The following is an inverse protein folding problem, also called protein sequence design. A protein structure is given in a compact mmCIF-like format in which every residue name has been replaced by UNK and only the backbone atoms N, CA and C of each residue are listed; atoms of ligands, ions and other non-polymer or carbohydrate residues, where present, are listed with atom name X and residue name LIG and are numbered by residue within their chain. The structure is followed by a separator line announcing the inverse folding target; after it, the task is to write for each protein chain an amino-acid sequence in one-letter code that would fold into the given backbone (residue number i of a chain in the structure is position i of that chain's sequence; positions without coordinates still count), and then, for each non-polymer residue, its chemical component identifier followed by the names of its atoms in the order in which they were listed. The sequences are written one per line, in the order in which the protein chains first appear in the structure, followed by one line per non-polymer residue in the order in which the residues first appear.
data_IF_472416937163
#
_entry.id   IF_472416937163
#
_cell.length_a   1.000
_cell.length_b   1.000
_cell.length_c   1.000
_cell.angle_alpha   90.00
_cell.angle_beta   90.00
_cell.angle_gamma   90.00
#
_symmetry.space_group_name_H-M   'P 1'
#
loop_
_entity.id
_entity.type
_entity.pdbx_description
1 polymer ?
#
# COMPACT_ATOMS: atom_id res chain seq x y z
N UNK A 1 11.81 -66.62 -25.83
CA UNK A 1 12.30 -65.46 -24.84
C UNK A 1 13.31 -65.39 -24.15
N UNK A 2 13.82 -63.73 -24.06
CA UNK A 2 13.44 -62.80 -24.34
C UNK A 2 14.12 -61.95 -25.41
N UNK A 3 13.56 -60.68 -24.82
CA UNK A 3 13.75 -59.21 -25.99
C UNK A 3 15.58 -59.32 -26.15
N UNK A 4 16.03 -59.06 -27.02
CA UNK A 4 16.94 -57.83 -27.33
C UNK A 4 17.24 -56.59 -27.65
N UNK A 5 16.97 -55.57 -26.55
CA UNK A 5 17.00 -54.18 -26.76
C UNK A 5 17.48 -53.58 -28.24
N UNK A 6 17.30 -52.92 -28.82
CA UNK A 6 17.80 -52.32 -29.51
C UNK A 6 17.70 -50.68 -28.63
N UNK A 7 19.29 -50.43 -28.67
CA UNK A 7 19.74 -49.04 -28.55
C UNK A 7 19.45 -47.97 -30.02
N UNK A 8 18.15 -46.98 -29.37
CA UNK A 8 17.65 -45.98 -30.31
C UNK A 8 18.57 -44.95 -29.52
N UNK A 9 19.38 -44.44 -30.60
CA UNK A 9 19.95 -43.18 -30.31
C UNK A 9 18.96 -42.22 -31.13
N UNK A 10 18.14 -41.56 -29.84
CA UNK A 10 17.51 -40.56 -30.35
C UNK A 10 18.27 -39.14 -30.19
N UNK A 11 18.12 -38.58 -31.05
CA UNK A 11 19.42 -37.04 -31.52
C UNK A 11 18.80 -36.05 -30.19
N UNK A 12 19.36 -35.66 -30.06
CA UNK A 12 18.81 -34.24 -28.66
C UNK A 12 18.24 -33.41 -29.40
N UNK A 13 17.40 -32.90 -28.86
CA UNK A 13 16.40 -32.27 -28.91
C UNK A 13 17.13 -30.99 -29.68
N UNK A 14 16.64 -30.54 -30.75
CA UNK A 14 16.62 -29.00 -31.25
C UNK A 14 17.24 -27.90 -30.09
N UNK A 15 18.27 -27.05 -30.34
CA UNK A 15 18.60 -26.17 -29.57
C UNK A 15 17.66 -25.09 -30.53
N UNK A 16 16.33 -24.71 -30.00
CA UNK A 16 15.46 -23.34 -29.85
C UNK A 16 16.66 -22.28 -30.67
N UNK A 17 16.61 -22.34 -31.43
CA UNK A 17 17.65 -20.78 -31.95
C UNK A 17 16.93 -19.42 -31.70
N UNK A 18 17.27 -18.75 -30.04
CA UNK A 18 16.90 -17.38 -29.98
C UNK A 18 16.71 -16.47 -31.07
N UNK A 19 15.68 -15.36 -31.05
CA UNK A 19 15.86 -14.62 -32.01
C UNK A 19 16.92 -13.76 -31.63
N UNK A 20 17.75 -12.94 -32.72
CA UNK A 20 19.05 -12.03 -32.93
C UNK A 20 18.39 -10.83 -31.54
N UNK A 21 17.18 -10.41 -31.85
CA UNK A 21 16.75 -9.38 -30.56
C UNK A 21 16.85 -9.95 -29.21
N UNK A 22 16.77 -11.35 -29.16
CA UNK A 22 16.47 -11.40 -27.77
C UNK A 22 18.03 -11.80 -26.69
N UNK A 23 18.82 -12.48 -27.85
CA UNK A 23 20.09 -12.68 -27.65
C UNK A 23 20.90 -11.23 -27.32
N UNK A 24 20.68 -9.94 -27.82
CA UNK A 24 21.15 -8.82 -27.88
C UNK A 24 20.46 -8.70 -27.03
N UNK A 25 19.45 -8.66 -26.13
CA UNK A 25 18.72 -7.60 -25.22
C UNK A 25 19.33 -8.75 -23.69
N UNK A 26 19.72 -9.92 -24.18
CA UNK A 26 20.59 -10.90 -22.49
C UNK A 26 22.13 -10.22 -22.61
N UNK A 27 22.30 -9.78 -23.90
CA UNK A 27 24.00 -9.82 -23.72
C UNK A 27 24.00 -8.16 -23.09
N UNK A 28 23.18 -7.21 -23.67
CA UNK A 28 23.35 -6.16 -23.21
C UNK A 28 23.26 -5.72 -21.64
N UNK A 29 21.77 -6.57 -20.95
CA UNK A 29 21.45 -6.79 -19.97
C UNK A 29 22.24 -7.13 -18.91
N UNK A 30 23.39 -8.47 -19.45
CA UNK A 30 24.73 -8.74 -18.83
C UNK A 30 25.74 -7.52 -18.85
N UNK A 31 26.10 -7.00 -19.50
CA UNK A 31 26.88 -6.00 -20.17
C UNK A 31 26.99 -4.89 -19.15
N UNK A 32 25.91 -4.30 -19.21
CA UNK A 32 25.63 -3.13 -18.25
C UNK A 32 25.30 -3.23 -16.59
N UNK A 33 24.47 -4.92 -16.46
CA UNK A 33 24.16 -5.25 -14.77
C UNK A 33 23.03 -5.16 -14.89
N UNK A 34 22.23 -4.08 -15.50
CA UNK A 34 20.75 -3.97 -15.36
C UNK A 34 19.91 -4.15 -15.79
N UNK A 35 18.59 -4.64 -15.73
CA UNK A 35 17.60 -4.47 -17.11
C UNK A 35 15.94 -4.50 -15.80
N UNK A 36 15.48 -3.44 -16.36
CA UNK A 36 13.73 -3.86 -15.75
C UNK A 36 12.66 -4.63 -17.05
N UNK A 37 12.50 -5.08 -16.63
CA UNK A 37 11.82 -6.61 -16.82
C UNK A 37 9.94 -6.23 -17.06
N UNK A 38 9.42 -5.77 -17.77
CA UNK A 38 7.32 -5.55 -17.51
C UNK A 38 6.87 -5.88 -18.80
N UNK A 39 5.45 -6.60 -18.45
CA UNK A 39 4.58 -7.03 -19.33
C UNK A 39 4.01 -5.90 -19.46
N UNK A 40 3.53 -5.34 -21.00
CA UNK A 40 2.20 -4.30 -21.40
C UNK A 40 0.93 -4.78 -21.08
N UNK A 41 0.56 -3.73 -20.44
CA UNK A 41 -1.23 -3.61 -20.07
C UNK A 41 -1.91 -3.18 -21.50
N UNK A 42 -3.05 -3.00 -21.30
CA UNK A 42 -4.07 -1.87 -21.61
C UNK A 42 -4.06 -0.32 -21.59
N UNK A 43 -3.51 -0.67 -20.12
CA UNK A 43 -3.72 1.17 -19.89
C UNK A 43 -1.81 1.63 -20.47
N UNK A 44 -1.06 0.84 -20.76
CA UNK A 44 0.25 0.95 -21.66
C UNK A 44 0.27 1.44 -23.30
N UNK A 45 -0.18 1.13 -23.32
CA UNK A 45 -0.74 1.12 -24.88
C UNK A 45 -2.13 2.19 -25.13
N UNK A 46 -2.80 2.29 -24.36
CA UNK A 46 -3.79 3.71 -24.01
C UNK A 46 -5.18 3.05 -24.69
N UNK A 47 -5.40 2.23 -25.06
CA UNK A 47 -6.62 1.34 -25.09
C UNK A 47 -7.86 1.41 -24.50
N UNK A 48 -7.45 2.00 -23.47
CA UNK A 48 -8.25 1.94 -22.24
C UNK A 48 -9.53 3.58 -21.88
N UNK A 49 -9.35 3.58 -23.22
CA UNK A 49 -9.63 5.19 -23.12
C UNK A 49 -9.69 6.77 -22.16
N UNK A 50 -8.60 6.35 -21.37
CA UNK A 50 -8.50 6.93 -20.02
C UNK A 50 -7.22 8.22 -20.91
N UNK A 51 -6.70 9.22 -20.04
CA UNK A 51 -6.16 10.21 -20.27
C UNK A 51 -4.45 9.32 -19.64
N UNK A 52 -4.41 7.88 -19.69
CA UNK A 52 -3.07 6.95 -19.26
C UNK A 52 -2.52 6.29 -20.47
N UNK A 53 -1.65 7.49 -20.85
CA UNK A 53 -1.18 6.70 -22.00
C UNK A 53 0.41 6.23 -21.95
N UNK A 54 1.15 5.56 -22.26
CA UNK A 54 2.78 5.07 -21.58
C UNK A 54 2.89 4.31 -20.77
N UNK A 55 4.44 3.61 -20.85
CA UNK A 55 4.73 2.45 -20.08
C UNK A 55 4.42 3.04 -18.56
N UNK A 56 4.32 2.29 -17.39
CA UNK A 56 4.38 2.22 -16.41
C UNK A 56 5.64 1.62 -15.88
N UNK A 57 6.14 2.56 -14.93
CA UNK A 57 7.28 2.33 -14.80
C UNK A 57 7.06 1.95 -12.90
N UNK A 58 7.87 1.12 -12.25
CA UNK A 58 7.71 0.68 -10.71
C UNK A 58 8.52 1.78 -9.83
N UNK A 59 7.77 2.13 -9.01
CA UNK A 59 7.81 3.00 -8.34
C UNK A 59 8.99 2.58 -7.68
N UNK A 60 8.88 1.23 -6.95
CA UNK A 60 10.52 0.98 -5.90
C UNK A 60 11.67 1.20 -6.45
N UNK A 61 12.06 1.16 -7.60
CA UNK A 61 13.32 1.16 -8.15
C UNK A 61 13.49 2.44 -9.10
N UNK A 62 12.55 3.19 -8.87
CA UNK A 62 12.72 4.55 -9.61
C UNK A 62 14.56 5.00 -9.79
N UNK A 63 15.12 4.66 -8.95
CA UNK A 63 16.66 5.12 -8.93
C UNK A 63 17.32 4.37 -10.39
N UNK A 64 17.00 3.30 -10.85
CA UNK A 64 17.15 2.32 -11.98
C UNK A 64 17.50 3.31 -12.87
N UNK A 65 16.09 4.33 -13.45
CA UNK A 65 15.38 5.36 -14.37
C UNK A 65 15.64 6.93 -14.35
N UNK A 66 15.54 7.11 -13.20
CA UNK A 66 15.40 8.64 -12.89
C UNK A 66 16.25 9.42 -11.65
N UNK A 67 17.05 10.55 -11.98
CA UNK A 67 16.98 11.01 -10.92
C UNK A 67 16.08 11.63 -9.65
N UNK A 68 15.09 11.66 -10.06
CA UNK A 68 13.91 12.28 -9.76
C UNK A 68 13.09 11.25 -8.56
N UNK A 69 13.28 11.65 -7.29
CA UNK A 69 12.21 10.72 -5.73
C UNK A 69 10.61 10.86 -6.58
N UNK A 70 10.17 9.85 -5.98
CA UNK A 70 8.54 9.85 -6.09
C UNK A 70 8.07 10.95 -4.94
N UNK A 71 7.99 11.81 -4.96
CA UNK A 71 7.95 13.10 -4.20
C UNK A 71 6.51 12.89 -3.97
N UNK A 72 5.05 12.85 -3.17
CA UNK A 72 4.12 13.44 -3.29
C UNK A 72 3.88 14.94 -3.61
N UNK A 73 2.75 15.55 -3.95
CA UNK A 73 2.91 16.63 -4.50
C UNK A 73 3.30 17.28 -5.96
N UNK A 74 4.57 16.75 -6.27
CA UNK A 74 5.12 17.31 -7.38
C UNK A 74 4.51 16.12 -8.83
N UNK A 75 5.36 16.95 -9.72
CA UNK A 75 5.23 16.47 -11.27
C UNK A 75 6.89 16.71 -11.68
N UNK A 76 7.66 15.70 -11.40
CA UNK A 76 9.20 15.60 -11.94
C UNK A 76 8.97 14.98 -13.81
N UNK A 77 9.67 15.67 -14.54
CA UNK A 77 9.97 15.41 -15.56
C UNK A 77 11.66 15.12 -15.83
N UNK A 78 12.11 13.94 -16.83
CA UNK A 78 13.14 13.07 -16.80
C UNK A 78 13.46 13.08 -18.67
N UNK A 79 14.02 14.35 -19.16
CA UNK A 79 14.21 13.30 -20.41
C UNK A 79 14.77 12.50 -20.45
N UNK A 80 14.75 11.43 -21.37
CA UNK A 80 15.55 10.46 -21.59
C UNK A 80 15.66 9.89 -23.15
N UNK A 81 16.92 9.51 -23.92
CA UNK A 81 16.62 9.00 -25.59
C UNK A 81 16.78 7.06 -25.17
N UNK A 82 15.73 6.80 -25.86
CA UNK A 82 15.60 5.04 -26.15
C UNK A 82 16.06 4.69 -27.32
N UNK A 83 16.61 3.56 -27.29
CA UNK A 83 17.40 3.00 -28.58
C UNK A 83 16.76 2.06 -28.50
N UNK A 84 16.05 1.28 -30.04
CA UNK A 84 15.00 0.44 -30.56
C UNK A 84 15.90 -0.72 -31.14
N UNK A 85 15.41 -2.16 -30.72
CA UNK A 85 16.00 -3.13 -32.52
C UNK A 85 15.77 -2.47 -33.42
N UNK A 86 15.21 -2.01 -33.68
CA UNK A 86 15.39 -1.20 -35.56
C UNK A 86 16.25 -0.31 -35.81
N UNK A 87 16.96 0.29 -34.82
CA UNK A 87 17.67 0.92 -34.52
C UNK A 87 17.20 2.57 -34.07
N UNK A 88 16.01 2.41 -34.09
CA UNK A 88 14.89 3.66 -34.12
C UNK A 88 15.87 4.60 -32.78
N UNK A 89 15.23 5.58 -32.58
CA UNK A 89 16.09 6.52 -31.38
C UNK A 89 14.54 7.24 -30.65
N UNK A 90 14.18 7.07 -29.26
CA UNK A 90 12.93 8.35 -29.02
C UNK A 90 13.51 9.33 -28.27
N UNK A 91 13.25 10.38 -28.43
CA UNK A 91 13.18 11.34 -27.08
C UNK A 91 12.02 11.33 -26.64
N UNK A 92 12.20 10.06 -25.27
CA UNK A 92 11.20 9.56 -24.53
C UNK A 92 11.25 11.14 -22.80
N UNK A 93 10.56 10.81 -22.45
CA UNK A 93 10.17 11.34 -20.80
C UNK A 93 9.52 10.61 -20.27
N UNK A 94 10.48 10.31 -18.86
CA UNK A 94 9.81 9.81 -17.54
C UNK A 94 9.44 10.70 -16.87
N UNK A 95 8.30 10.63 -16.84
CA UNK A 95 7.26 11.42 -15.66
C UNK A 95 6.73 10.97 -14.63
N UNK A 96 7.09 11.38 -13.13
CA UNK A 96 6.49 11.19 -12.41
C UNK A 96 5.49 11.98 -11.80
N UNK A 97 4.07 11.00 -11.92
CA UNK A 97 3.13 12.14 -11.66
C UNK A 97 2.95 11.74 -9.96
N UNK A 98 3.27 12.83 -8.99
CA UNK A 98 3.05 12.85 -7.90
C UNK A 98 1.80 13.78 -7.28
N UNK A 99 1.43 14.30 -8.30
CA UNK A 99 0.04 15.18 -8.18
C UNK A 99 -1.49 14.94 -7.78
N UNK A 100 -2.45 15.53 -7.36
CA UNK A 100 -4.11 14.90 -6.92
C UNK A 100 -3.73 13.66 -6.30
N UNK A 101 -4.66 12.14 -6.94
CA UNK A 101 -4.88 11.27 -6.61
C UNK A 101 -3.63 10.34 -7.28
N UNK A 102 -3.14 10.41 -7.92
CA UNK A 102 -1.59 10.24 -8.95
C UNK A 102 -0.60 10.00 -7.99
N UNK A 103 -0.02 8.15 -8.06
CA UNK A 103 1.48 8.39 -7.37
C UNK A 103 2.02 6.94 -8.07
N UNK A 104 2.40 7.28 -9.68
CA UNK A 104 2.96 6.66 -10.81
C UNK A 104 4.22 7.52 -11.37
N UNK A 105 5.11 6.38 -11.95
CA UNK A 105 6.01 6.57 -13.02
C UNK A 105 5.43 6.44 -14.33
N UNK A 106 5.89 6.71 -15.52
CA UNK A 106 5.80 6.87 -17.03
C UNK A 106 6.49 7.26 -18.02
N UNK A 107 6.85 6.11 -18.46
CA UNK A 107 7.68 6.41 -19.87
C UNK A 107 6.91 6.45 -20.72
N UNK A 108 6.71 8.13 -21.77
CA UNK A 108 6.37 8.79 -22.54
C UNK A 108 7.20 9.25 -24.13
N UNK A 109 6.23 9.74 -24.65
CA UNK A 109 6.92 10.10 -25.89
C UNK A 109 7.87 9.79 -26.78
N UNK A 110 7.42 8.62 -27.30
CA UNK A 110 7.83 7.55 -28.55
C UNK A 110 7.99 7.83 -29.99
N UNK A 111 7.05 9.23 -30.16
CA UNK A 111 6.96 9.68 -31.58
C UNK A 111 5.55 9.20 -31.86
N UNK A 112 5.62 9.78 -33.46
CA UNK A 112 4.17 8.93 -34.63
C UNK A 112 4.83 7.70 -34.51
N UNK A 113 3.83 6.55 -35.08
CA UNK A 113 3.89 5.67 -35.80
C UNK A 113 4.91 4.76 -35.25
N UNK A 114 4.04 4.52 -33.23
CA UNK A 114 5.44 3.90 -32.88
C UNK A 114 4.74 2.58 -32.54
N UNK A 115 5.95 1.38 -33.03
CA UNK A 115 4.85 -0.25 -32.94
C UNK A 115 4.07 -0.60 -32.05
N UNK A 116 4.64 -0.22 -30.66
CA UNK A 116 4.65 -1.01 -29.59
C UNK A 116 3.61 -0.24 -28.51
N UNK A 117 2.96 0.82 -29.51
CA UNK A 117 1.45 1.58 -28.68
C UNK A 117 0.47 1.02 -29.40
N UNK A 118 0.28 -0.49 -29.54
CA UNK A 118 -1.00 -1.08 -30.29
C UNK A 118 -1.45 -2.01 -29.50
N UNK A 119 -2.94 -2.34 -29.88
CA UNK A 119 -3.71 -3.14 -28.90
C UNK A 119 -2.89 -4.79 -29.04
N UNK A 120 -2.33 -4.82 -29.74
CA UNK A 120 -1.64 -5.96 -30.06
C UNK A 120 -0.50 -6.20 -29.20
N UNK A 121 -0.05 -5.27 -28.89
CA UNK A 121 1.63 -5.18 -27.83
C UNK A 121 0.98 -5.71 -26.52
N UNK A 122 -0.54 -6.05 -26.01
CA UNK A 122 -1.11 -6.16 -24.89
C UNK A 122 -0.70 -7.47 -24.02
N UNK A 123 0.56 -7.66 -23.47
CA UNK A 123 0.51 -9.10 -23.15
C UNK A 123 2.39 -9.49 -23.04
N UNK A 124 2.77 -8.35 -24.71
CA UNK A 124 3.94 -8.08 -24.60
C UNK A 124 5.32 -7.92 -23.30
N UNK A 125 6.71 -8.15 -23.23
CA UNK A 125 7.55 -8.11 -22.55
C UNK A 125 8.52 -6.98 -23.01
N UNK A 126 8.51 -5.84 -22.12
CA UNK A 126 9.12 -4.53 -22.47
C UNK A 126 10.23 -5.36 -21.55
N UNK A 127 11.49 -5.12 -22.38
CA UNK A 127 12.83 -5.17 -21.54
C UNK A 127 13.31 -3.69 -21.53
N UNK A 128 13.66 -2.88 -21.10
CA UNK A 128 14.47 -1.80 -20.40
C UNK A 128 15.60 -1.57 -19.74
N UNK A 129 16.50 -1.45 -20.80
CA UNK A 129 18.42 -1.42 -20.03
C UNK A 129 18.75 -0.09 -20.17
N UNK A 130 19.22 0.36 -18.82
CA UNK A 130 19.76 2.10 -18.46
C UNK A 130 21.33 2.05 -18.77
N UNK A 131 21.70 2.51 -19.79
CA UNK A 131 23.26 2.91 -20.20
C UNK A 131 23.90 3.73 -19.45
N UNK A 132 22.86 4.92 -19.31
CA UNK A 132 23.44 5.69 -18.89
C UNK A 132 21.93 7.02 -17.54
N UNK A 133 22.27 7.46 -17.14
CA UNK A 133 20.96 8.11 -16.46
C UNK A 133 20.22 8.70 -17.40
N UNK A 134 20.40 9.04 -18.48
CA UNK A 134 19.52 9.43 -19.77
C UNK A 134 19.69 8.97 -20.90
N UNK A 135 20.15 7.63 -21.15
CA UNK A 135 20.17 6.70 -22.24
C UNK A 135 20.08 5.71 -21.99
N UNK A 136 19.39 4.95 -22.54
CA UNK A 136 17.87 3.30 -22.36
C UNK A 136 18.24 2.37 -23.80
N UNK A 137 18.51 1.21 -23.69
CA UNK A 137 17.80 0.30 -24.95
C UNK A 137 16.47 0.16 -24.72
N UNK A 138 15.86 -0.61 -25.25
CA UNK A 138 14.67 -0.76 -25.30
C UNK A 138 14.29 -2.11 -26.58
N UNK A 139 13.46 -3.62 -25.91
CA UNK A 139 13.14 -4.02 -26.26
C UNK A 139 11.78 -4.91 -26.23
N UNK A 140 11.11 -5.48 -27.38
CA UNK A 140 9.62 -5.61 -26.90
C UNK A 140 9.42 -6.90 -27.60
N UNK A 141 9.28 -8.21 -26.57
CA UNK A 141 8.25 -9.48 -27.07
C UNK A 141 7.85 -9.72 -26.85
N UNK A 142 6.92 -10.38 -28.12
CA UNK A 142 5.95 -11.08 -28.25
C UNK A 142 5.92 -12.58 -28.25
N UNK A 143 6.69 -13.01 -28.54
CA UNK A 143 6.95 -14.38 -28.32
C UNK A 143 7.10 -15.26 -27.44
N UNK A 144 6.77 -16.44 -26.86
CA UNK A 144 6.40 -17.37 -25.28
C UNK A 144 7.82 -17.87 -25.32
N UNK A 145 8.73 -18.21 -26.37
CA UNK A 145 9.88 -18.53 -26.37
C UNK A 145 11.39 -17.54 -26.04
N UNK A 146 11.19 -16.56 -26.99
CA UNK A 146 12.00 -15.33 -26.21
C UNK A 146 11.91 -14.57 -24.98
N UNK A 147 10.32 -14.36 -24.54
CA UNK A 147 10.23 -14.30 -23.13
C UNK A 147 10.94 -15.27 -21.88
N UNK A 148 10.75 -16.61 -22.74
CA UNK A 148 10.72 -17.76 -21.57
C UNK A 148 12.44 -17.42 -21.32
N UNK A 149 13.15 -17.95 -22.39
CA UNK A 149 14.63 -17.38 -22.28
C UNK A 149 15.00 -16.52 -21.73
N UNK A 150 14.49 -14.99 -21.60
CA UNK A 150 15.01 -13.89 -21.20
C UNK A 150 14.83 -13.95 -19.82
N UNK A 151 13.78 -14.48 -19.03
CA UNK A 151 13.17 -14.44 -17.81
C UNK A 151 14.60 -15.45 -16.70
N UNK A 152 14.61 -16.58 -18.25
CA UNK A 152 15.26 -17.84 -17.49
C UNK A 152 17.12 -17.62 -17.20
N UNK A 153 17.33 -16.83 -18.47
CA UNK A 153 18.65 -16.40 -18.33
C UNK A 153 19.03 -15.44 -17.32
N UNK A 154 18.23 -14.17 -17.74
CA UNK A 154 18.29 -13.27 -16.35
C UNK A 154 17.93 -13.88 -14.72
N UNK A 155 17.50 -14.68 -14.35
CA UNK A 155 16.69 -15.25 -13.45
C UNK A 155 16.08 -14.52 -12.75
N UNK A 156 14.46 -13.77 -13.35
CA UNK A 156 14.10 -12.85 -13.10
C UNK A 156 12.61 -13.52 -13.17
N UNK A 157 12.01 -13.89 -11.98
CA UNK A 157 10.39 -14.05 -11.80
C UNK A 157 9.83 -12.93 -11.54
N UNK A 158 9.20 -12.55 -12.75
CA UNK A 158 8.43 -11.33 -12.34
C UNK A 158 6.96 -11.49 -11.24
N UNK A 159 7.21 -10.05 -11.01
CA UNK A 159 6.06 -10.52 -9.57
C UNK A 159 5.03 -9.34 -10.75
N UNK A 160 3.72 -10.29 -10.54
CA UNK A 160 2.84 -9.90 -11.01
C UNK A 160 2.75 -9.75 -12.92
N UNK A 161 3.42 -8.80 -13.18
CA UNK A 161 3.87 -7.60 -14.47
C UNK A 161 5.31 -6.81 -14.82
N UNK A 162 6.24 -7.48 -13.86
CA UNK A 162 7.39 -6.90 -14.11
C UNK A 162 8.33 -7.30 -13.10
N UNK A 163 10.06 -7.40 -13.28
CA UNK A 163 10.67 -7.47 -12.63
C UNK A 163 11.83 -7.08 -13.05
N UNK A 164 13.39 -7.10 -12.38
CA UNK A 164 14.45 -6.32 -12.57
C UNK A 164 15.40 -7.68 -12.34
N UNK A 165 16.57 -7.32 -13.26
CA UNK A 165 17.91 -7.72 -13.27
C UNK A 165 19.34 -6.84 -12.58
N UNK A 166 19.47 -6.73 -11.86
CA UNK A 166 21.04 -6.34 -11.20
C UNK A 166 22.05 -7.33 -11.25
N UNK A 167 22.89 -7.38 -11.89
CA UNK A 167 24.58 -7.54 -11.57
C UNK A 167 24.38 -8.96 -11.41
N UNK A 168 23.52 -9.92 -11.85
CA UNK A 168 23.39 -11.55 -11.71
C UNK A 168 22.92 -11.76 -10.32
N UNK A 169 22.46 -10.87 -9.59
CA UNK A 169 21.58 -11.17 -8.12
C UNK A 169 20.36 -10.67 -8.67
N UNK A 170 19.69 -11.71 -8.85
CA UNK A 170 17.97 -11.22 -8.56
C UNK A 170 17.66 -10.25 -7.04
N UNK A 171 17.86 -9.12 -6.67
CA UNK A 171 17.66 -8.59 -5.56
C UNK A 171 16.41 -8.08 -5.38
N UNK A 172 16.45 -8.62 -4.14
CA UNK A 172 15.53 -8.31 -3.30
C UNK A 172 14.20 -7.92 -3.05
N UNK A 173 12.98 -8.52 -3.71
CA UNK A 173 11.36 -8.13 -3.02
C UNK A 173 11.98 -6.42 -1.91
N UNK A 174 11.26 -5.32 -2.65
CA UNK A 174 11.16 -4.04 -1.72
C UNK A 174 10.17 -4.68 -0.60
N UNK A 175 10.50 -3.67 0.62
CA UNK A 175 9.86 -3.98 1.65
C UNK A 175 8.21 -3.16 1.01
N UNK A 176 7.63 -2.97 0.11
CA UNK A 176 6.91 -2.21 -0.27
C UNK A 176 5.84 -3.67 -1.26
N UNK A 177 7.07 -4.15 -1.90
CA UNK A 177 6.96 -5.12 -2.72
C UNK A 177 6.19 -6.42 -2.30
N UNK A 178 6.85 -7.09 -0.96
CA UNK A 178 6.58 -7.91 -0.46
C UNK A 178 4.86 -7.26 0.41
N UNK A 179 4.83 -6.13 1.03
CA UNK A 179 3.27 -5.81 1.86
C UNK A 179 2.94 -6.10 0.50
N UNK A 180 2.34 -5.75 -1.07
CA UNK A 180 1.76 -6.08 -2.11
C UNK A 180 1.90 -7.50 -1.93
N UNK A 181 2.99 -8.09 -2.71
CA UNK A 181 2.73 -9.56 -2.73
C UNK A 181 1.82 -10.77 -1.32
N UNK A 182 2.57 -10.43 -0.50
CA UNK A 182 1.49 -10.68 0.76
C UNK A 182 0.04 -10.52 0.60
N UNK A 183 -0.33 -9.01 0.45
CA UNK A 183 -1.72 -8.46 0.66
C UNK A 183 -2.20 -9.69 -0.53
N UNK A 184 -1.82 -9.69 -1.74
CA UNK A 184 -2.41 -10.32 -3.18
C UNK A 184 -2.39 -11.85 -2.49
N UNK A 185 -1.69 -12.86 -2.37
CA UNK A 185 -1.43 -13.98 -2.05
C UNK A 185 -2.59 -14.02 -0.59
N UNK A 186 -2.83 -13.19 0.58
CA UNK A 186 -4.04 -12.94 1.15
C UNK A 186 -5.47 -13.41 0.57
N UNK A 187 -5.68 -12.18 -0.16
CA UNK A 187 -6.45 -11.77 -1.24
C UNK A 187 -7.35 -12.93 -1.95
N UNK A 188 -6.25 -13.53 -2.45
CA UNK A 188 -6.61 -14.44 -3.35
C UNK A 188 -6.97 -15.61 -3.02
N UNK A 189 -7.14 -16.13 -1.24
CA UNK A 189 -7.51 -17.42 -0.53
C UNK A 189 -8.90 -16.69 0.22
N UNK A 190 -9.12 -15.58 -0.29
CA UNK A 190 -10.99 -14.89 0.49
C UNK A 190 -11.74 -15.66 -0.57
N UNK A 191 -12.64 -15.97 -0.12
CA UNK A 191 -14.01 -16.38 -1.07
C UNK A 191 -15.33 -15.23 -0.26
N UNK A 192 -15.14 -14.95 0.96
CA UNK A 192 -16.01 -14.02 2.10
C UNK A 192 -15.31 -13.37 2.57
N UNK A 193 -16.02 -11.83 3.05
CA UNK A 193 -15.17 -11.07 3.68
C UNK A 193 -14.84 -11.58 5.11
N UNK A 194 -13.43 -11.13 5.85
CA UNK A 194 -12.83 -11.67 7.01
C UNK A 194 -13.28 -10.28 7.99
N UNK A 195 -13.79 -10.31 9.20
CA UNK A 195 -14.04 -9.92 9.96
C UNK A 195 -12.68 -8.72 10.45
N UNK A 196 -12.96 -7.50 10.95
CA UNK A 196 -12.21 -6.87 11.32
C UNK A 196 -10.79 -7.19 12.03
N UNK A 197 -10.99 -7.91 13.09
CA UNK A 197 -9.92 -8.67 13.45
C UNK A 197 -8.42 -9.20 12.96
N UNK A 198 -8.85 -9.69 12.05
CA UNK A 198 -9.02 -11.12 11.28
C UNK A 198 -8.37 -10.02 9.90
N UNK A 199 -8.44 -8.62 9.52
CA UNK A 199 -7.68 -7.93 8.77
C UNK A 199 -6.47 -7.32 9.42
N UNK A 200 -6.66 -6.53 10.63
CA UNK A 200 -6.12 -6.49 11.40
C UNK A 200 -5.08 -6.61 12.10
N UNK A 201 -4.95 -7.76 12.52
CA UNK A 201 -3.87 -9.29 12.42
C UNK A 201 -3.21 -9.87 11.24
N UNK A 202 -3.82 -9.89 10.06
CA UNK A 202 -3.24 -10.77 8.58
C UNK A 202 -2.31 -9.28 8.55
N UNK A 203 -2.57 -7.74 8.92
CA UNK A 203 -2.16 -6.74 8.31
C UNK A 203 -0.57 -6.58 8.99
N UNK A 204 -0.77 -7.14 10.43
CA UNK A 204 0.68 -6.85 11.71
C UNK A 204 1.18 -7.89 10.75
N UNK A 205 0.78 -9.26 10.78
CA UNK A 205 1.94 -10.42 9.95
C UNK A 205 2.30 -10.22 8.77
N UNK A 206 1.59 -9.24 7.99
CA UNK A 206 2.44 -8.99 6.66
C UNK A 206 3.52 -7.80 7.06
N UNK A 207 3.32 -6.69 7.86
CA UNK A 207 4.05 -5.56 8.08
C UNK A 207 5.25 -6.43 9.27
N UNK A 208 5.06 -7.10 9.86
CA UNK A 208 6.20 -7.85 10.99
C UNK A 208 7.03 -8.82 9.51
N UNK A 209 6.57 -9.62 8.87
CA UNK A 209 7.14 -10.00 7.62
C UNK A 209 7.97 -9.55 6.97
N UNK A 210 7.32 -8.27 6.29
CA UNK A 210 7.93 -7.41 5.22
C UNK A 210 8.71 -6.20 5.62
N UNK A 211 9.28 -6.02 6.90
CA UNK A 211 9.47 -4.42 7.48
C UNK A 211 10.48 -5.13 8.19
N UNK A 212 11.93 -4.22 7.45
CA UNK A 212 13.20 -4.83 8.68
C UNK A 212 12.91 -3.29 9.83
N UNK A 213 13.17 -3.79 11.12
CA UNK A 213 12.88 -3.33 11.80
C UNK A 213 12.19 -2.20 12.20
N UNK A 214 10.21 -3.10 12.15
CA UNK A 214 9.14 -2.45 12.40
C UNK A 214 9.46 -2.38 14.15
N UNK A 215 10.13 -2.85 14.76
CA UNK A 215 10.16 -2.73 16.26
C UNK A 215 10.53 -1.46 16.10
N UNK A 216 11.58 -0.62 15.67
CA UNK A 216 12.48 0.53 15.88
C UNK A 216 11.47 1.56 15.66
N UNK A 217 10.50 1.76 14.69
CA UNK A 217 9.55 2.44 14.33
C UNK A 217 9.06 3.13 15.83
N UNK A 218 8.21 4.30 15.97
CA UNK A 218 7.45 4.90 16.87
C UNK A 218 6.06 4.55 16.57
N UNK A 219 5.32 4.97 17.71
CA UNK A 219 4.09 4.20 17.69
C UNK A 219 3.20 4.64 16.77
N UNK A 220 3.76 6.26 16.56
CA UNK A 220 3.07 6.83 15.74
C UNK A 220 3.05 6.27 14.25
N UNK A 221 4.24 6.01 13.77
CA UNK A 221 4.73 5.81 12.19
C UNK A 221 4.26 4.10 12.09
N UNK A 222 4.47 3.13 13.14
CA UNK A 222 3.97 1.90 13.36
C UNK A 222 1.75 2.00 13.16
N UNK A 223 1.30 3.08 13.89
CA UNK A 223 -0.58 3.20 13.49
C UNK A 223 -0.51 3.77 12.40
N UNK A 224 0.38 4.65 11.35
CA UNK A 224 0.04 5.13 10.18
C UNK A 224 0.36 3.57 8.94
N UNK A 225 1.41 3.15 9.27
CA UNK A 225 1.57 2.41 8.17
C UNK A 225 0.38 1.03 8.69
N UNK A 226 0.56 0.58 9.70
CA UNK A 226 -0.87 -0.41 10.36
C UNK A 226 -1.88 0.09 9.47
N UNK A 227 -2.76 0.98 9.45
CA UNK A 227 -3.76 1.95 8.69
C UNK A 227 -4.10 2.04 7.47
N UNK A 228 -3.04 2.41 6.78
CA UNK A 228 -2.84 2.50 5.62
C UNK A 228 -2.61 1.23 4.77
N UNK A 229 -1.33 0.00 5.63
CA UNK A 229 -1.52 -1.35 5.07
C UNK A 229 -2.73 -2.38 4.83
N UNK A 230 -3.49 -1.70 6.32
CA UNK A 230 -4.65 -2.45 6.25
C UNK A 230 -5.87 -2.19 5.22
N UNK A 231 -5.62 -0.61 5.11
CA UNK A 231 -6.65 -0.34 4.00
C UNK A 231 -6.60 -0.76 2.58
N UNK A 232 -5.13 -1.16 2.29
CA UNK A 232 -4.61 -0.98 0.98
C UNK A 232 -5.25 -2.93 1.00
N UNK A 233 -5.02 -3.08 2.07
CA UNK A 233 -5.57 -5.31 1.76
C UNK A 233 -6.97 -4.74 1.78
N UNK A 234 -7.87 -4.50 2.60
CA UNK A 234 -9.36 -3.83 2.36
C UNK A 234 -9.66 -4.07 1.02
N UNK A 235 -9.26 -2.53 0.21
CA UNK A 235 -9.34 -2.55 -1.61
C UNK A 235 -8.62 -3.82 -1.94
N UNK A 236 -8.09 -4.41 -1.53
CA UNK A 236 -7.98 -5.99 -3.15
C UNK A 236 -9.11 -6.40 -2.55
N UNK A 237 -9.70 -7.34 -1.44
CA UNK A 237 -10.01 -8.02 -1.11
C UNK A 237 -11.59 -7.73 -1.26
N UNK A 238 -11.95 -6.29 -1.24
CA UNK A 238 -13.33 -5.68 -1.25
C UNK A 238 -13.45 -5.44 -3.10
N UNK A 239 -12.68 -5.64 -4.06
CA UNK A 239 -12.62 -5.72 -5.10
C UNK A 239 -12.31 -7.33 -5.64
N UNK A 240 -11.88 -8.15 -5.30
CA UNK A 240 -12.34 -9.83 -5.39
C UNK A 240 -13.73 -10.26 -4.93
N UNK A 241 -14.17 -9.99 -3.91
CA UNK A 241 -15.64 -10.31 -2.73
C UNK A 241 -16.70 -9.71 -4.16
N UNK A 242 -16.47 -8.47 -3.57
CA UNK A 242 -17.77 -7.07 -4.42
C UNK A 242 -17.68 -7.44 -5.69
N UNK A 243 -17.08 -7.71 -6.59
CA UNK A 243 -16.79 -7.86 -8.41
C UNK A 243 -18.00 -8.08 -9.05
N UNK A 244 -18.03 -9.78 -8.06
CA UNK A 244 -19.24 -10.06 -8.74
C UNK A 244 -20.80 -9.74 -8.27
N UNK A 245 -20.73 -8.65 -7.24
CA UNK A 245 -21.81 -8.47 -6.99
C UNK A 245 -22.39 -7.06 -7.74
N UNK A 246 -21.47 -6.53 -7.93
CA UNK A 246 -21.57 -5.33 -9.12
C UNK A 246 -21.22 -5.32 -10.65
N UNK A 247 -20.87 -6.21 -10.91
CA UNK A 247 -20.46 -6.63 -12.41
C UNK A 247 -22.42 -7.27 -12.98
N UNK A 248 -22.71 -7.93 -12.17
CA UNK A 248 -24.72 -8.48 -12.21
C UNK A 248 -25.42 -7.73 -12.85
N UNK A 249 -26.22 -8.17 -13.54
CA UNK A 249 -27.19 -7.02 -13.92
C UNK A 249 -28.29 -6.83 -12.45
N UNK A 250 -28.72 -5.52 -12.28
CA UNK A 250 -29.71 -5.42 -10.98
C UNK A 250 -30.93 -6.09 -11.92
N UNK A 251 -31.51 -6.53 -10.60
CA UNK A 251 -33.78 -6.28 -10.91
C UNK A 251 -33.93 -4.93 -11.37
N UNK A 252 -33.84 -4.32 -10.59
CA UNK A 252 -34.81 -3.10 -9.84
C UNK A 252 -33.77 -1.91 -9.40
N UNK A 253 -34.35 -0.92 -9.11
CA UNK A 253 -33.90 0.37 -8.32
C UNK A 253 -33.48 -0.01 -7.05
N UNK A 254 -34.21 -0.67 -6.17
CA UNK A 254 -33.97 -1.27 -4.43
C UNK A 254 -33.30 -2.62 -4.89
N UNK A 255 -32.93 -3.18 -5.40
CA UNK A 255 -31.60 -4.08 -5.73
C UNK A 255 -30.76 -3.76 -5.73
N UNK A 256 -30.03 -2.55 -6.68
CA UNK A 256 -29.12 -1.46 -6.40
C UNK A 256 -28.81 -1.19 -5.32
N UNK A 257 -29.53 0.17 -4.59
CA UNK A 257 -29.66 0.14 -3.45
C UNK A 257 -29.13 -0.47 -2.27
N UNK A 258 -29.80 -1.54 -2.24
CA UNK A 258 -29.30 -2.84 -1.36
C UNK A 258 -28.02 -3.00 -1.29
N UNK A 259 -27.50 -3.02 -2.63
CA UNK A 259 -25.98 -3.91 -2.68
C UNK A 259 -25.45 -2.98 -2.60
N UNK A 260 -25.49 -1.63 -2.71
CA UNK A 260 -24.47 -0.39 -2.51
C UNK A 260 -24.74 0.23 -0.56
N UNK A 261 -25.81 0.07 -0.66
CA UNK A 261 -25.66 0.28 1.37
C UNK A 261 -25.10 -0.59 1.86
N UNK A 262 -25.22 -2.40 1.40
CA UNK A 262 -24.64 -3.38 2.22
C UNK A 262 -22.99 -2.89 2.01
N UNK A 263 -22.28 -2.55 0.66
CA UNK A 263 -20.78 -2.11 0.66
C UNK A 263 -20.66 -1.08 1.69
N UNK A 264 -21.15 -0.01 1.52
CA UNK A 264 -20.86 1.35 2.34
C UNK A 264 -21.10 0.88 3.61
N UNK A 265 -21.67 0.50 3.99
CA UNK A 265 -21.87 0.26 5.58
C UNK A 265 -20.83 -0.88 6.10
N UNK A 266 -20.28 -1.91 4.82
CA UNK A 266 -19.35 -2.67 5.37
C UNK A 266 -17.75 -1.58 5.22
N UNK A 267 -17.58 -0.64 4.48
CA UNK A 267 -16.97 -0.04 4.20
C UNK A 267 -17.01 0.87 5.86
N UNK A 268 -17.81 1.31 6.41
CA UNK A 268 -17.80 1.93 7.55
C UNK A 268 -17.81 1.16 9.06
N UNK A 269 -18.13 0.31 9.11
CA UNK A 269 -17.98 -0.79 9.95
C UNK A 269 -16.24 -1.11 10.68
N UNK A 270 -16.05 -1.20 9.25
CA UNK A 270 -14.58 -1.67 9.16
C UNK A 270 -13.52 -0.70 9.71
N UNK A 271 -13.81 0.80 9.27
CA UNK A 271 -12.63 1.93 9.83
C UNK A 271 -12.60 1.93 10.50
N UNK A 272 -13.59 1.85 11.57
CA UNK A 272 -13.85 2.35 12.76
C UNK A 272 -13.31 1.11 13.96
N UNK A 273 -13.28 -0.10 13.10
CA UNK A 273 -13.05 -1.18 13.88
C UNK A 273 -11.02 -1.43 14.15
N UNK A 274 -10.85 -0.70 12.32
CA UNK A 274 -9.43 -0.92 12.00
C UNK A 274 -8.31 -0.25 12.96
N UNK A 275 -8.87 1.27 13.27
CA UNK A 275 -7.93 1.94 14.49
C UNK A 275 -8.21 1.30 15.45
N UNK A 276 -9.55 0.99 16.04
CA UNK A 276 -9.47 0.35 17.68
C UNK A 276 -8.34 -0.29 17.24
N UNK A 277 -8.16 -1.64 16.65
CA UNK A 277 -8.05 -2.92 16.74
C UNK A 277 -6.21 -2.66 16.71
N UNK A 278 -5.93 -1.13 16.30
CA UNK A 278 -4.32 -0.79 15.77
C UNK A 278 -3.85 -0.25 17.40
N UNK A 279 -4.67 0.55 17.89
CA UNK A 279 -4.81 1.32 19.07
C UNK A 279 -4.45 0.23 19.83
N UNK A 280 -5.43 -0.49 20.50
CA UNK A 280 -5.37 -1.87 21.02
C UNK A 280 -3.72 -2.89 21.33
N UNK A 281 -3.60 -2.74 19.85
CA UNK A 281 -1.99 -3.50 20.14
C UNK A 281 -1.02 -2.79 20.20
N UNK A 282 -0.75 -1.53 19.97
CA UNK A 282 0.15 -0.31 20.15
C UNK A 282 -0.23 -0.40 22.00
N UNK A 283 -0.98 -0.35 22.44
CA UNK A 283 -1.58 0.22 23.85
C UNK A 283 -0.72 -1.46 24.16
N UNK A 284 -1.03 -1.92 24.16
CA UNK A 284 -0.51 -4.00 24.20
C UNK A 284 0.80 -3.83 23.92
N UNK A 285 1.43 -3.13 23.35
CA UNK A 285 3.00 -3.70 23.00
C UNK A 285 3.73 -2.48 23.83
N UNK A 286 3.25 -1.45 24.21
CA UNK A 286 4.05 -0.40 24.91
C UNK A 286 4.00 -1.08 26.59
N UNK A 287 3.45 -2.26 26.64
CA UNK A 287 3.12 -2.46 28.41
C UNK A 287 1.72 -1.73 28.95
N UNK A 288 1.00 -1.00 28.26
CA UNK A 288 0.12 -0.19 28.97
C UNK A 288 -1.22 -1.56 29.46
N UNK A 289 -1.40 -1.31 30.77
CA UNK A 289 -2.78 -2.00 31.11
C UNK A 289 -3.77 -1.19 30.53
N UNK A 290 -4.26 -1.81 30.11
CA UNK A 290 -6.24 -0.76 29.12
C UNK A 290 -7.39 -2.21 29.06
N UNK A 291 -8.34 -2.04 28.83
CA UNK A 291 -9.51 -2.47 28.43
C UNK A 291 -10.14 -1.94 27.45
N UNK A 292 -10.15 -2.53 26.41
CA UNK A 292 -11.21 -2.13 25.11
C UNK A 292 -12.81 -2.36 25.11
N UNK A 293 -13.14 -1.29 24.97
CA UNK A 293 -14.84 -1.31 24.65
C UNK A 293 -15.84 -1.94 26.09
N UNK A 294 -15.07 -1.08 27.63
CA UNK A 294 -15.59 -1.80 28.45
C UNK A 294 -17.54 -1.17 28.56
N UNK A 295 -18.02 -2.37 29.00
CA UNK A 295 -19.67 -2.39 29.06
C UNK A 295 -19.87 -1.90 30.09
N UNK A 296 -19.09 -1.49 31.53
CA UNK A 296 -19.88 -1.49 32.47
C UNK A 296 -19.41 -0.36 33.05
N UNK A 297 -18.65 1.05 32.00
CA UNK A 297 -18.49 2.40 32.25
C UNK A 297 -19.30 3.23 31.62
N UNK A 298 -19.93 3.94 32.31
CA UNK A 298 -21.28 4.88 31.77
C UNK A 298 -20.73 5.48 30.32
N UNK A 299 -21.70 5.86 29.64
CA UNK A 299 -21.75 5.95 28.17
C UNK A 299 -20.33 4.94 27.01
N UNK A 300 -20.36 4.00 27.43
CA UNK A 300 -19.16 3.52 26.86
C UNK A 300 -18.29 3.24 25.92
N UNK A 301 -16.95 4.01 26.79
CA UNK A 301 -16.47 4.24 26.17
C UNK A 301 -14.98 3.66 25.42
N UNK A 302 -14.68 3.80 24.11
CA UNK A 302 -13.59 3.25 23.41
C UNK A 302 -12.87 2.48 23.98
N UNK A 303 -12.03 3.29 24.98
CA UNK A 303 -10.90 2.90 25.85
C UNK A 303 -10.92 2.81 27.19
N UNK A 304 -10.63 2.36 28.16
CA UNK A 304 -10.41 2.56 29.68
C UNK A 304 -8.78 2.73 30.13
N UNK A 305 -7.87 3.25 30.46
CA UNK A 305 -6.79 2.88 31.11
C UNK A 305 -6.88 3.07 32.93
N UNK A 306 -6.64 2.37 33.65
CA UNK A 306 -5.45 1.16 33.66
C UNK A 306 -6.93 -0.31 33.32
N UNK A 307 -8.25 0.01 34.14
CA UNK A 307 -8.82 -1.29 33.89
C UNK A 307 -10.42 -0.69 34.10
N UNK A 308 -11.30 -1.36 34.18
CA UNK A 308 -12.87 -1.36 34.94
C UNK A 308 -12.61 -1.05 36.07
N UNK A 309 -12.12 -2.43 36.55
CA UNK A 309 -12.00 -2.38 38.18
C UNK A 309 -10.63 -1.20 39.30
N UNK A 310 -9.90 -0.50 38.46
CA UNK A 310 -9.44 0.57 38.86
C UNK A 310 -10.68 1.85 38.75
N UNK A 311 -11.75 1.81 37.33
CA UNK A 311 -12.35 2.88 37.26
C UNK A 311 -13.34 2.82 38.32
N UNK A 312 -13.83 1.83 38.81
CA UNK A 312 -14.93 1.44 40.20
C UNK A 312 -14.47 1.73 41.31
N UNK A 313 -13.35 1.32 41.62
CA UNK A 313 -12.52 1.64 43.25
C UNK A 313 -12.66 3.15 42.81
N UNK A 314 -13.25 3.59 43.59
CA UNK A 314 -13.64 4.67 44.20
C UNK A 314 -12.28 5.47 45.31
N UNK A 315 -11.36 4.57 45.75
CA UNK A 315 -10.28 4.97 46.54
C UNK A 315 -9.00 4.99 45.07
N UNK A 316 -9.72 4.65 43.95
CA UNK A 316 -8.24 4.14 43.13
C UNK A 316 -7.89 6.57 42.87
N UNK A 317 -6.48 6.76 42.23
CA UNK A 317 -6.55 8.00 42.13
C UNK A 317 -7.18 8.29 40.85
N UNK A 318 -8.08 9.47 40.43
CA UNK A 318 -8.49 9.99 39.20
C UNK A 318 -7.83 9.97 38.08
N UNK A 319 -6.35 10.92 38.67
CA UNK A 319 -5.39 11.49 37.73
C UNK A 319 -4.62 10.35 37.07
N UNK A 320 -5.07 8.60 37.66
CA UNK A 320 -3.86 7.78 37.07
C UNK A 320 -5.15 7.07 35.85
N UNK A 321 -6.36 7.93 36.23
CA UNK A 321 -7.57 7.01 35.01
C UNK A 321 -7.68 7.90 33.71
N UNK A 322 -7.81 6.90 32.93
CA UNK A 322 -7.98 7.94 31.30
C UNK A 322 -9.22 7.38 30.55
N UNK A 323 -10.31 8.35 30.33
CA UNK A 323 -10.97 7.43 29.25
C UNK A 323 -10.28 7.90 27.76
N UNK A 324 -10.51 7.33 26.57
CA UNK A 324 -10.08 7.50 25.28
C UNK A 324 -11.14 7.09 24.51
N UNK A 325 -11.47 8.07 23.37
CA UNK A 325 -12.51 8.08 22.49
C UNK A 325 -11.36 7.38 21.22
N UNK A 326 -11.79 6.32 20.27
CA UNK A 326 -11.20 6.66 18.80
C UNK A 326 -12.31 6.75 17.59
N UNK A 327 -11.97 7.44 17.06
CA UNK A 327 -12.34 8.49 16.26
C UNK A 327 -11.82 8.45 15.11
N UNK A 328 -11.98 7.75 13.32
CA UNK A 328 -11.63 8.36 12.56
C UNK A 328 -11.64 9.46 11.78
N UNK A 329 -13.02 10.24 12.27
CA UNK A 329 -13.42 11.68 11.80
C UNK A 329 -14.19 11.76 13.08
N UNK A 330 -13.96 13.06 13.54
CA UNK A 330 -14.22 13.55 14.93
C UNK A 330 -15.43 14.77 14.28
N UNK A 331 -15.16 15.66 13.33
CA UNK A 331 -16.48 16.33 13.08
C UNK A 331 -17.48 16.77 14.21
N UNK A 332 -18.37 16.80 14.26
CA UNK A 332 -19.48 16.60 15.28
C UNK A 332 -19.54 15.40 16.07
N UNK A 333 -19.06 14.25 16.07
CA UNK A 333 -19.38 13.01 17.00
C UNK A 333 -18.51 13.12 18.22
N UNK A 334 -17.16 14.07 18.48
CA UNK A 334 -16.29 14.36 19.62
C UNK A 334 -16.66 14.67 20.71
N UNK A 335 -18.44 15.05 20.43
CA UNK A 335 -18.89 15.21 21.58
C UNK A 335 -19.62 14.14 22.29
N UNK A 336 -19.51 12.90 21.70
CA UNK A 336 -20.18 11.69 22.63
C UNK A 336 -19.14 11.57 23.77
N UNK A 337 -18.28 11.60 23.61
CA UNK A 337 -16.90 11.37 24.54
C UNK A 337 -17.28 12.10 25.67
N UNK A 338 -17.58 13.09 26.03
CA UNK A 338 -17.80 14.16 26.99
C UNK A 338 -18.51 13.30 27.77
N UNK A 339 -19.39 12.73 28.01
CA UNK A 339 -20.48 11.60 28.72
C UNK A 339 -19.88 10.48 28.93
N UNK A 340 -18.81 9.93 28.70
CA UNK A 340 -18.33 8.47 28.64
C UNK A 340 -17.35 8.78 29.33
N UNK A 341 -17.46 7.97 30.90
CA UNK A 341 -16.75 7.89 32.05
C UNK A 341 -16.78 9.17 32.72
N UNK A 342 -17.75 9.43 33.10
CA UNK A 342 -18.03 10.84 34.08
C UNK A 342 -16.80 11.15 35.58
N UNK A 343 -16.27 9.79 35.82
CA UNK A 343 -15.23 10.27 36.99
C UNK A 343 -14.11 10.86 36.56
N UNK A 344 -14.54 10.96 35.18
CA UNK A 344 -12.91 11.78 35.02
C UNK A 344 -13.12 12.76 33.87
N UNK A 345 -12.47 13.80 34.42
CA UNK A 345 -13.31 15.16 33.12
C UNK A 345 -12.52 15.34 31.76
N UNK A 346 -11.13 14.81 32.01
CA UNK A 346 -10.46 15.11 30.95
C UNK A 346 -10.25 14.01 30.14
N UNK A 347 -10.40 14.16 29.04
CA UNK A 347 -10.83 13.30 28.03
C UNK A 347 -9.63 12.81 26.89
N UNK A 348 -9.26 12.05 26.43
CA UNK A 348 -8.24 11.78 25.26
C UNK A 348 -9.21 11.41 24.07
N UNK A 349 -8.75 12.00 23.07
CA UNK A 349 -9.59 11.79 21.54
C UNK A 349 -8.47 11.01 20.47
N UNK A 350 -8.34 9.50 20.19
CA UNK A 350 -6.99 9.17 19.16
C UNK A 350 -7.99 9.25 17.57
N UNK A 351 -7.22 10.22 16.54
CA UNK A 351 -7.51 10.13 16.03
C UNK A 351 -6.64 10.40 14.30
N UNK A 352 -6.99 9.84 13.17
CA UNK A 352 -5.87 10.19 12.12
C UNK A 352 -6.76 11.28 11.06
N UNK A 353 -7.96 11.86 11.76
CA UNK A 353 -8.63 13.17 10.92
C UNK A 353 -7.53 13.92 10.08
N UNK A 354 -7.44 14.07 8.67
CA UNK A 354 -6.36 15.39 8.75
C UNK A 354 -7.48 16.68 8.58
N UNK A 355 -6.70 17.03 9.86
CA UNK A 355 -7.06 18.62 10.02
C UNK A 355 -8.29 18.59 10.98
N UNK A 356 -8.89 19.78 11.40
CA UNK A 356 -9.79 19.79 12.60
C UNK A 356 -9.84 21.34 12.34
N UNK A 357 -10.63 22.42 12.16
CA UNK A 357 -11.31 23.36 12.64
C UNK A 357 -10.25 24.40 13.53
N UNK A 358 -9.79 25.49 13.75
CA UNK A 358 -9.65 26.69 14.82
C UNK A 358 -10.86 26.64 16.04
N UNK A 359 -11.88 26.88 15.49
CA UNK A 359 -12.77 26.99 15.91
C UNK A 359 -13.55 25.39 17.11
N UNK A 360 -13.51 24.63 16.18
CA UNK A 360 -13.41 23.00 17.04
C UNK A 360 -12.77 22.72 17.67
N UNK A 361 -11.43 22.98 17.00
CA UNK A 361 -10.45 22.79 18.49
C UNK A 361 -10.48 23.50 19.42
N UNK A 362 -11.10 24.46 19.76
CA UNK A 362 -10.91 25.73 20.70
C UNK A 362 -12.17 24.83 21.82
N UNK A 363 -13.32 24.57 20.88
CA UNK A 363 -14.19 24.09 21.78
C UNK A 363 -13.86 22.81 22.19
N UNK A 364 -13.30 22.06 21.83
CA UNK A 364 -12.67 20.65 22.41
C UNK A 364 -11.76 20.96 23.23
N UNK A 365 -10.92 22.02 23.36
CA UNK A 365 -9.93 22.56 24.60
C UNK A 365 -10.83 22.73 25.59
N UNK A 366 -11.95 23.36 25.60
CA UNK A 366 -12.59 24.15 26.22
C UNK A 366 -13.99 23.41 26.84
N UNK A 367 -13.70 21.96 26.29
CA UNK A 367 -14.52 20.70 27.07
C UNK A 367 -13.68 19.78 27.87
N UNK A 368 -12.79 20.49 27.79
CA UNK A 368 -11.75 19.37 28.57
C UNK A 368 -11.44 18.20 27.69
N UNK A 369 -11.20 18.02 26.10
CA UNK A 369 -10.85 17.12 25.39
C UNK A 369 -9.26 17.17 24.71
N UNK A 370 -8.70 16.74 24.94
CA UNK A 370 -7.47 16.62 24.46
C UNK A 370 -7.02 15.74 23.28
N UNK A 371 -6.17 16.42 22.15
CA UNK A 371 -6.17 14.88 20.69
C UNK A 371 -4.68 14.35 21.04
N UNK A 372 -5.32 13.57 20.58
CA UNK A 372 -3.88 12.31 20.13
C UNK A 372 -3.99 12.37 18.46
N UNK A 373 -2.80 12.81 17.70
CA UNK A 373 -2.80 12.76 16.11
C UNK A 373 -2.01 12.28 16.06
N UNK A 374 -1.65 11.36 15.25
CA UNK A 374 -0.17 10.62 14.76
C UNK A 374 0.37 12.13 14.18
N UNK A 375 1.91 11.96 14.55
CA UNK A 375 2.78 13.16 14.33
C UNK A 375 2.99 13.76 12.85
N UNK A 376 2.99 12.92 11.91
CA UNK A 376 3.09 12.79 10.63
C UNK A 376 1.48 14.24 9.92
N UNK A 377 0.56 13.66 10.56
CA UNK A 377 -0.82 14.96 10.41
C UNK A 377 -0.70 16.24 11.14
N UNK A 378 0.17 16.63 12.21
CA UNK A 378 0.02 17.74 12.79
C UNK A 378 0.75 19.04 11.67
N UNK A 379 0.96 18.98 10.84
CA UNK A 379 1.30 19.40 9.62
C UNK A 379 -0.30 20.13 8.98
N UNK A 380 -0.48 19.41 9.08
CA UNK A 380 -2.38 20.05 8.54
C UNK A 380 -3.35 20.48 9.57
N UNK A 381 -3.01 20.70 10.37
CA UNK A 381 -3.83 21.45 11.57
C UNK A 381 -3.23 22.85 11.78
N UNK A 382 -4.38 23.63 12.35
CA UNK A 382 -4.08 25.45 12.23
C UNK A 382 -2.62 25.54 12.99
N UNK A 383 -1.91 25.55 12.58
CA UNK A 383 -0.81 26.46 13.18
C UNK A 383 -1.26 27.85 14.21
N UNK A 384 -2.17 28.74 14.62
CA UNK A 384 -2.76 28.92 15.58
C UNK A 384 -3.76 28.35 16.53
N UNK A 385 -3.69 27.26 16.82
CA UNK A 385 -4.67 26.45 17.14
C UNK A 385 -4.39 26.46 18.86
N UNK A 386 -5.53 26.50 19.95
CA UNK A 386 -5.18 26.74 20.96
C UNK A 386 -5.30 25.74 21.89
N UNK A 387 -5.31 24.55 21.69
CA UNK A 387 -5.22 23.35 21.78
C UNK A 387 -4.39 22.35 21.95
N UNK A 388 -3.52 22.21 23.05
CA UNK A 388 -2.60 20.82 22.87
C UNK A 388 -2.96 19.84 22.40
N UNK A 389 -1.55 19.51 21.27
CA UNK A 389 -1.64 18.21 19.99
C UNK A 389 -0.89 16.82 20.66
N UNK A 390 -1.22 16.10 21.30
CA UNK A 390 -0.13 15.06 21.48
C UNK A 390 -0.12 14.28 20.47
N UNK A 391 0.99 13.70 20.08
CA UNK A 391 1.16 12.73 19.00
C UNK A 391 0.94 11.20 20.21
N UNK A 392 1.02 9.94 19.36
CA UNK A 392 0.59 8.96 20.19
C UNK A 392 1.50 8.28 20.90
N UNK A 393 3.11 8.32 20.44
CA UNK A 393 4.32 8.30 21.46
C UNK A 393 4.04 9.09 22.58
N UNK A 394 3.71 10.59 22.61
CA UNK A 394 4.19 11.54 23.51
C UNK A 394 2.44 11.01 24.39
N UNK A 395 1.42 10.67 24.05
CA UNK A 395 0.30 10.08 24.97
C UNK A 395 0.50 8.69 25.38
N UNK A 396 1.40 7.87 25.00
CA UNK A 396 1.69 6.30 25.60
C UNK A 396 2.86 6.82 26.91
N UNK A 397 4.05 7.96 26.64
CA UNK A 397 4.72 8.56 27.33
C UNK A 397 3.94 8.72 28.55
N UNK A 398 2.95 9.88 28.34
CA UNK A 398 2.19 10.49 29.48
C UNK A 398 1.44 9.33 30.14
N UNK A 399 1.07 8.54 29.58
CA UNK A 399 0.28 7.59 30.25
C UNK A 399 1.00 6.45 31.46
N UNK A 400 2.32 6.05 31.26
CA UNK A 400 3.71 5.51 31.24
C UNK A 400 3.57 6.33 33.17
N UNK A 401 4.32 7.63 32.72
CA UNK A 401 4.29 8.34 33.93
C UNK A 401 3.73 8.49 35.11
N UNK A 402 2.67 8.47 34.78
CA UNK A 402 0.92 8.64 35.54
C UNK A 402 0.84 7.41 36.31
N UNK A 403 0.74 6.15 35.47
CA UNK A 403 0.04 4.98 36.18
C UNK A 403 1.42 4.09 37.46
N UNK A 404 2.93 4.49 36.97
CA UNK A 404 3.74 4.29 37.54
C UNK A 404 3.57 4.78 38.69
#
# INVERSE_FOLDING_TARGET
MPAQEKWNSNPIKSSTMLSPPCEKAINEALEYGNAILKFLSPNDVGITGSHQCGFYLPKSVWKMYTPHAPERGRLDKHNVIITWPDGRETKSVITWYGQRTRSEYRLTRFGRDFPYLTADSVGDLLVLIPISSAEFHAYVFDLDDDIDAILTVLGVEPFERWGIFHNGVAEIESQDECVDRKTKEFAGQITSFPDGDAFSRETRRILEECLVALSELSADDVLMKCYDTEYQLFRVVERRVCQPEIVRPFRNIEDFLKTASSIMNRRKSRAGRSLENHVDYLLTRAAIPHQMRPTTIDGRPDVIIPSEEAYHDQSYPIDKLFVVGIKTTCKDRWRQVLNEGRRITRKHIVTIQQGISSNQLSEMNTAGVTLVVPRSLHRVYPSNNPATLLNFQEFIDSVKRKIE
#
